data_IF_558857615232
#
_entry.id   IF_558857615232
#
_cell.length_a   1.000
_cell.length_b   1.000
_cell.length_c   1.000
_cell.angle_alpha   90.00
_cell.angle_beta   90.00
_cell.angle_gamma   90.00
#
_symmetry.space_group_name_H-M   'P 1'
#
loop_
_entity.id
_entity.type
_entity.pdbx_description
1 polymer ?
#
# COMPACT_ATOMS: atom_id res chain seq x y z
N UNK A 1 6.32 14.68 -32.02
CA UNK A 1 5.49 13.57 -31.74
C UNK A 1 6.89 12.24 -30.65
N UNK A 2 7.88 12.27 -30.91
CA UNK A 2 8.89 11.35 -30.59
C UNK A 2 9.21 11.63 -29.40
N UNK A 3 9.78 13.18 -28.68
CA UNK A 3 9.52 14.07 -27.26
C UNK A 3 8.64 13.65 -26.76
N UNK A 4 7.09 13.47 -27.06
CA UNK A 4 6.39 13.79 -26.21
C UNK A 4 5.76 11.81 -25.95
N UNK A 5 6.20 10.81 -26.57
CA UNK A 5 6.04 9.90 -26.94
C UNK A 5 7.30 9.37 -25.34
N UNK A 6 8.29 9.39 -25.25
CA UNK A 6 9.33 9.35 -24.13
C UNK A 6 8.65 10.29 -23.71
N UNK A 7 8.17 11.30 -22.94
CA UNK A 7 7.87 12.00 -21.82
C UNK A 7 6.70 11.01 -21.01
N UNK A 8 5.45 10.67 -21.71
CA UNK A 8 4.78 10.19 -21.65
C UNK A 8 5.44 8.37 -21.14
N UNK A 9 5.91 8.18 -21.84
CA UNK A 9 6.71 6.67 -20.94
C UNK A 9 6.87 6.36 -19.51
N UNK A 10 7.92 8.05 -19.41
CA UNK A 10 8.37 8.21 -18.16
C UNK A 10 7.10 8.24 -17.19
N UNK A 11 6.39 8.86 -17.38
CA UNK A 11 5.31 9.36 -16.15
C UNK A 11 4.51 7.65 -16.54
N UNK A 12 4.73 7.30 -17.48
CA UNK A 12 3.73 5.78 -17.14
C UNK A 12 4.62 5.07 -15.84
N UNK A 13 6.07 4.94 -16.25
CA UNK A 13 6.74 4.02 -15.90
C UNK A 13 6.90 4.90 -14.19
N UNK A 14 6.67 5.86 -14.20
CA UNK A 14 6.40 6.54 -12.89
C UNK A 14 5.18 6.04 -11.70
N UNK A 15 4.06 6.33 -12.65
CA UNK A 15 2.92 5.53 -11.61
C UNK A 15 2.76 4.10 -11.63
N UNK A 16 3.48 3.28 -12.68
CA UNK A 16 3.61 2.03 -12.60
C UNK A 16 4.53 1.58 -11.02
N UNK A 17 5.66 2.15 -10.91
CA UNK A 17 6.40 1.89 -9.61
C UNK A 17 5.66 2.79 -8.47
N UNK A 18 5.09 3.66 -8.59
CA UNK A 18 4.27 4.39 -7.55
C UNK A 18 3.17 3.19 -6.73
N UNK A 19 2.36 2.91 -7.99
CA UNK A 19 1.56 1.84 -7.56
C UNK A 19 1.86 0.55 -6.66
N UNK A 20 2.93 0.26 -7.42
CA UNK A 20 3.90 -1.36 -6.52
C UNK A 20 4.12 -0.88 -5.25
N UNK A 21 4.98 0.18 -5.48
CA UNK A 21 5.69 1.00 -3.67
C UNK A 21 4.59 0.84 -3.04
N UNK A 22 3.00 1.43 -3.29
CA UNK A 22 1.85 2.21 -2.35
C UNK A 22 1.51 0.48 -1.91
N UNK A 23 0.98 -0.14 -3.06
CA UNK A 23 0.52 -1.70 -2.92
C UNK A 23 1.25 -2.19 -1.95
N UNK A 24 2.50 -2.70 -2.11
CA UNK A 24 3.55 -3.14 -1.26
C UNK A 24 3.34 -3.11 -0.07
N UNK A 25 3.64 -1.38 -0.05
CA UNK A 25 3.73 -0.96 1.62
C UNK A 25 2.62 -1.00 2.32
N UNK A 26 0.98 -1.19 1.79
CA UNK A 26 0.16 -1.58 2.45
C UNK A 26 0.33 -3.01 2.94
N UNK A 27 0.59 -3.88 1.58
CA UNK A 27 0.36 -5.43 2.13
C UNK A 27 1.60 -5.61 3.25
N UNK A 28 3.25 -4.98 3.28
CA UNK A 28 3.32 -4.91 4.24
C UNK A 28 3.22 -5.05 6.13
N UNK A 29 1.92 -3.37 5.95
CA UNK A 29 1.32 -2.84 7.04
C UNK A 29 0.75 -3.81 7.41
N UNK A 30 -0.19 -4.50 6.51
CA UNK A 30 -1.16 -5.23 6.80
C UNK A 30 -1.12 -6.68 7.39
N UNK A 31 0.29 -6.99 7.19
CA UNK A 31 0.90 -8.56 8.01
C UNK A 31 1.58 -8.02 8.46
N UNK A 32 1.79 -7.21 9.23
CA UNK A 32 2.74 -6.85 10.58
C UNK A 32 2.14 -6.65 11.75
N UNK A 33 1.57 -8.05 12.34
CA UNK A 33 0.64 -8.09 13.42
C UNK A 33 0.79 -7.71 14.84
N UNK A 34 2.04 -7.12 14.43
CA UNK A 34 2.41 -6.52 15.85
C UNK A 34 1.90 -4.95 16.10
N UNK A 35 1.50 -4.45 14.76
CA UNK A 35 0.85 -3.18 14.47
C UNK A 35 -0.95 -3.28 15.10
N UNK A 36 -0.95 -3.97 15.18
CA UNK A 36 -2.57 -4.93 15.77
C UNK A 36 -2.33 -4.99 17.02
N UNK A 37 -1.20 -5.48 17.65
CA UNK A 37 -1.09 -6.04 18.89
C UNK A 37 -0.62 -4.44 19.72
N UNK A 38 0.05 -3.89 19.38
CA UNK A 38 0.27 -2.26 19.87
C UNK A 38 -0.94 -1.71 20.02
N UNK A 39 -2.03 -1.54 18.95
CA UNK A 39 -3.08 -0.97 18.81
C UNK A 39 -3.86 -1.12 20.00
N UNK A 40 -3.98 -2.88 20.35
CA UNK A 40 -4.31 -2.94 21.74
C UNK A 40 -4.66 -2.44 22.66
N UNK A 41 -3.26 -2.45 23.04
CA UNK A 41 -2.76 -2.06 24.20
C UNK A 41 -2.64 -0.26 23.83
N UNK A 42 -2.31 0.17 23.04
CA UNK A 42 -2.46 2.10 23.37
C UNK A 42 -3.72 2.89 22.95
N UNK A 43 -4.85 1.69 22.69
CA UNK A 43 -5.99 2.05 22.72
C UNK A 43 -6.82 1.39 23.10
N UNK A 44 -6.57 1.01 24.27
CA UNK A 44 -7.60 0.04 25.19
C UNK A 44 -8.55 -0.88 24.67
N UNK A 45 -8.20 -1.62 23.52
CA UNK A 45 -9.40 -2.17 22.88
C UNK A 45 -9.91 -3.79 23.94
N UNK A 46 -8.67 -4.34 24.73
CA UNK A 46 -9.55 -4.87 25.73
C UNK A 46 -10.57 -4.59 26.27
N UNK A 47 -10.51 -3.81 27.05
CA UNK A 47 -11.98 -2.93 27.80
C UNK A 47 -13.00 -2.42 27.05
N UNK A 48 -12.65 -2.15 25.48
CA UNK A 48 -13.64 -1.88 25.07
C UNK A 48 -14.86 -3.07 24.13
N UNK A 49 -14.02 -4.34 23.34
CA UNK A 49 -14.08 -5.23 23.01
C UNK A 49 -14.99 -6.53 24.16
N UNK A 50 -14.43 -5.83 25.69
CA UNK A 50 -14.52 -7.02 26.30
C UNK A 50 -13.98 -8.58 26.12
N UNK A 51 -12.83 -8.12 25.63
CA UNK A 51 -12.38 -9.47 25.11
C UNK A 51 -10.49 -9.38 25.50
N UNK A 52 -10.18 -10.89 26.00
CA UNK A 52 -8.69 -10.87 25.80
C UNK A 52 -7.55 -10.68 24.63
N UNK A 53 -6.34 -10.04 24.84
CA UNK A 53 -5.51 -9.72 23.39
C UNK A 53 -5.47 -10.84 22.87
N UNK A 54 -5.52 -12.07 23.42
CA UNK A 54 -4.82 -13.16 22.83
C UNK A 54 -6.68 -13.38 21.97
N UNK A 55 -7.77 -13.62 21.89
CA UNK A 55 -9.04 -13.58 21.49
C UNK A 55 -8.99 -12.44 20.80
N UNK A 56 -8.62 -11.21 20.31
CA UNK A 56 -8.68 -9.98 19.91
C UNK A 56 -8.37 -10.21 18.86
N UNK A 57 -6.58 -11.17 19.14
CA UNK A 57 -5.23 -11.23 17.97
C UNK A 57 -5.70 -12.50 16.94
N UNK A 58 -6.87 -13.22 17.86
CA UNK A 58 -7.33 -14.52 17.21
C UNK A 58 -8.13 -13.89 15.95
N UNK A 59 -9.64 -13.13 16.35
CA UNK A 59 -10.27 -12.70 15.55
C UNK A 59 -9.69 -11.87 14.00
N UNK A 60 -8.61 -10.91 14.72
CA UNK A 60 -7.76 -10.23 13.37
C UNK A 60 -6.90 -11.34 12.45
N UNK A 61 -6.39 -12.78 12.85
CA UNK A 61 -5.74 -13.28 12.38
C UNK A 61 -6.97 -13.49 11.18
N UNK A 62 -8.30 -14.19 11.86
CA UNK A 62 -9.00 -14.86 10.89
C UNK A 62 -9.33 -13.69 9.73
N UNK A 63 -9.67 -12.41 10.33
CA UNK A 63 -9.97 -11.08 9.38
C UNK A 63 -8.33 -11.62 8.32
N UNK A 64 -7.49 -11.12 8.52
CA UNK A 64 -6.26 -11.04 7.99
C UNK A 64 -6.45 -12.00 6.82
N UNK A 65 -6.64 -13.08 7.19
CA UNK A 65 -6.37 -14.24 6.09
C UNK A 65 -7.98 -14.25 5.32
N UNK A 66 -8.89 -14.32 5.42
CA UNK A 66 -10.13 -13.73 4.84
C UNK A 66 -9.89 -12.76 3.76
N UNK A 67 -9.36 -11.44 4.27
CA UNK A 67 -9.21 -10.94 3.12
C UNK A 67 -7.93 -10.79 2.52
N UNK A 68 -7.24 -11.78 2.34
CA UNK A 68 -5.91 -12.21 1.73
C UNK A 68 -6.01 -13.57 0.56
N UNK A 69 -6.93 -14.44 1.50
CA UNK A 69 -7.36 -16.03 0.78
C UNK A 69 -8.22 -15.60 -0.18
N UNK A 70 -8.94 -15.72 -1.67
CA UNK A 70 -9.42 -15.73 -2.30
C UNK A 70 -10.68 -16.53 -2.51
N UNK A 71 -10.15 -17.64 -1.51
CA UNK A 71 -11.08 -19.13 -1.57
C UNK A 71 -12.28 -19.25 -0.13
N UNK A 72 -11.53 -17.71 1.12
CA UNK A 72 -12.62 -18.38 1.33
C UNK A 72 -14.21 -17.17 1.25
N UNK A 73 -14.99 -17.74 1.35
CA UNK A 73 -16.50 -17.13 0.58
C UNK A 73 -16.54 -16.26 1.33
N UNK A 74 -17.11 -16.44 2.87
CA UNK A 74 -17.44 -16.05 4.24
C UNK A 74 -16.69 -15.64 5.26
N UNK A 75 -16.47 -14.08 5.84
CA UNK A 75 -15.82 -14.23 6.62
C UNK A 75 -16.48 -14.56 8.61
N UNK A 76 -16.45 -15.06 9.70
CA UNK A 76 -16.70 -15.45 10.13
C UNK A 76 -15.85 -15.56 12.05
N UNK A 77 -16.27 -14.43 12.38
CA UNK A 77 -15.75 -14.30 13.63
C UNK A 77 -15.78 -15.12 14.70
N UNK A 78 -14.94 -15.37 15.54
CA UNK A 78 -15.10 -15.85 17.17
C UNK A 78 -16.01 -15.61 17.48
N UNK A 79 -15.57 -14.07 18.27
CA UNK A 79 -16.14 -13.69 19.40
C UNK A 79 -17.41 -12.14 19.06
N UNK A 80 -17.43 -11.77 17.74
CA UNK A 80 -18.26 -11.16 17.07
C UNK A 80 -18.93 -11.50 16.13
N UNK A 81 -20.25 -10.86 16.45
CA UNK A 81 -21.41 -11.07 15.05
C UNK A 81 -20.83 -10.03 14.08
N UNK A 82 -22.07 -9.65 13.13
CA UNK A 82 -22.11 -8.90 11.98
C UNK A 82 -23.21 -8.82 11.21
N UNK A 83 -23.79 -7.91 11.28
CA UNK A 83 -24.80 -7.78 10.00
C UNK A 83 -24.59 -7.99 8.55
N UNK A 84 -25.65 -8.37 7.74
CA UNK A 84 -25.52 -8.36 6.46
C UNK A 84 -24.67 -7.29 5.86
N UNK A 85 -25.33 -5.91 5.95
CA UNK A 85 -24.24 -4.86 5.79
C UNK A 85 -22.94 -5.17 5.91
N UNK A 86 -22.10 -5.18 7.12
CA UNK A 86 -21.08 -5.49 7.59
C UNK A 86 -19.99 -6.92 7.06
N UNK A 87 -21.13 -7.45 6.80
CA UNK A 87 -20.02 -8.88 5.76
C UNK A 87 -19.99 -8.21 4.80
N UNK A 88 -21.01 -7.56 3.89
CA UNK A 88 -20.97 -7.23 2.70
C UNK A 88 -19.61 -6.34 2.79
N UNK A 89 -19.51 -5.26 3.42
CA UNK A 89 -18.55 -4.11 3.75
C UNK A 89 -16.99 -5.06 3.87
N UNK A 90 -16.97 -6.01 4.58
CA UNK A 90 -15.67 -7.07 4.41
C UNK A 90 -15.58 -7.27 3.33
N UNK A 91 -16.38 -8.00 2.57
CA UNK A 91 -16.33 -8.74 1.29
C UNK A 91 -15.58 -7.47 0.13
N UNK A 92 -16.40 -6.04 -0.07
CA UNK A 92 -15.77 -5.31 -0.60
C UNK A 92 -13.87 -5.01 -0.52
N UNK A 93 -13.61 -4.76 1.18
CA UNK A 93 -12.84 -4.55 1.36
C UNK A 93 -11.72 -5.96 1.03
N UNK A 94 -12.35 -7.20 1.04
CA UNK A 94 -11.60 -8.00 0.73
C UNK A 94 -11.18 -8.24 -0.99
N UNK A 95 -12.16 -7.55 -1.43
CA UNK A 95 -11.74 -7.51 -3.01
C UNK A 95 -10.79 -6.16 -3.50
N UNK A 96 -10.49 -5.10 -2.69
CA UNK A 96 -9.35 -4.36 -2.77
C UNK A 96 -8.05 -4.51 -2.07
N UNK A 97 -7.82 -6.03 -1.25
CA UNK A 97 -7.31 -6.26 -1.04
C UNK A 97 -6.26 -7.32 -2.21
N UNK A 98 -7.19 -8.14 -2.31
CA UNK A 98 -6.86 -9.05 -3.39
C UNK A 98 -6.18 -8.55 -5.06
N UNK A 99 -7.21 -7.28 -5.62
CA UNK A 99 -6.99 -6.32 -5.94
C UNK A 99 -5.36 -5.81 -5.86
N UNK A 100 -5.06 -5.39 -5.05
CA UNK A 100 -3.93 -5.01 -4.71
C UNK A 100 -2.70 -5.38 -5.05
N UNK A 101 -2.60 -7.66 -4.88
CA UNK A 101 -2.41 -8.44 -4.72
C UNK A 101 -2.29 -8.43 -6.55
N UNK A 102 -3.00 -8.46 -7.48
CA UNK A 102 -3.05 -8.54 -8.54
C UNK A 102 -2.21 -6.93 -9.47
N UNK A 103 -2.20 -6.14 -9.06
CA UNK A 103 -1.86 -4.81 -9.21
C UNK A 103 -0.04 -4.97 -9.42
N UNK A 104 -0.19 -5.60 -8.14
CA UNK A 104 1.45 -5.70 -7.99
C UNK A 104 2.10 -6.64 -8.57
N UNK A 105 1.77 -7.88 -8.98
CA UNK A 105 2.00 -8.89 -9.87
C UNK A 105 1.97 -8.81 -11.11
N UNK A 106 1.02 -7.95 -11.95
CA UNK A 106 0.54 -7.47 -13.10
C UNK A 106 2.06 -6.52 -13.35
N UNK A 107 2.22 -5.85 -12.69
CA UNK A 107 3.39 -4.57 -12.39
C UNK A 107 4.57 -5.22 -12.76
N UNK A 108 5.02 -6.37 -11.67
CA UNK A 108 6.07 -7.00 -12.27
C UNK A 108 6.52 -7.60 -12.78
N UNK A 109 5.19 -8.38 -13.56
CA UNK A 109 5.45 -9.13 -14.77
C UNK A 109 5.44 -8.39 -15.98
N UNK A 110 5.16 -7.42 -16.36
CA UNK A 110 4.91 -5.95 -17.03
C UNK A 110 6.83 -6.33 -17.06
N UNK A 111 7.25 -5.53 -16.09
CA UNK A 111 8.44 -5.31 -15.96
C UNK A 111 9.73 -6.11 -16.33
N UNK A 112 9.08 -7.27 -16.11
CA UNK A 112 10.15 -8.55 -16.71
C UNK A 112 10.15 -8.85 -18.25
N UNK A 113 8.68 -8.77 -18.47
CA UNK A 113 8.50 -8.54 -19.98
C UNK A 113 9.15 -7.71 -20.61
N UNK A 114 9.10 -6.33 -20.33
CA UNK A 114 10.06 -5.02 -20.63
C UNK A 114 11.67 -5.42 -21.14
N UNK A 115 12.21 -5.92 -19.94
CA UNK A 115 13.81 -5.88 -19.63
C UNK A 115 13.88 -7.15 -20.95
N UNK A 116 13.21 -8.22 -20.54
CA UNK A 116 13.21 -9.30 -21.69
C UNK A 116 13.27 -8.73 -23.32
N UNK A 117 12.08 -7.84 -23.22
CA UNK A 117 11.95 -7.44 -24.81
C UNK A 117 13.43 -6.40 -25.19
N UNK A 118 13.56 -5.70 -24.22
CA UNK A 118 14.51 -4.74 -24.35
C UNK A 118 16.03 -4.99 -24.79
N UNK A 119 15.87 -6.55 -23.94
CA UNK A 119 17.56 -7.52 -24.14
C UNK A 119 17.66 -8.01 -25.55
N UNK A 120 16.74 -8.42 -26.37
CA UNK A 120 16.25 -9.19 -27.41
C UNK A 120 16.51 -8.21 -28.65
N UNK A 121 16.54 -6.52 -28.50
CA UNK A 121 16.48 -5.73 -29.26
C UNK A 121 17.52 -4.75 -28.99
N UNK A 122 18.60 -5.58 -28.04
CA UNK A 122 19.99 -4.90 -27.99
C UNK A 122 20.12 -3.43 -27.19
N UNK A 123 18.78 -2.98 -26.61
CA UNK A 123 18.61 -1.70 -25.67
C UNK A 123 18.49 -2.08 -24.37
N UNK A 124 19.09 -0.84 -23.60
CA UNK A 124 19.25 -0.75 -22.06
C UNK A 124 18.15 -0.27 -21.42
N UNK A 125 17.83 -1.58 -20.27
CA UNK A 125 16.71 -2.06 -19.31
C UNK A 125 17.41 -0.37 -18.32
N UNK A 126 17.13 0.65 -18.10
CA UNK A 126 18.06 2.28 -16.88
C UNK A 126 17.04 1.56 -15.68
N UNK A 127 16.62 0.53 -15.19
CA UNK A 127 16.20 0.23 -13.66
C UNK A 127 16.20 1.51 -12.92
N UNK A 128 17.60 2.09 -12.44
CA UNK A 128 17.78 3.31 -11.59
C UNK A 128 16.98 4.74 -12.16
N UNK A 129 16.69 4.86 -13.61
CA UNK A 129 15.98 6.06 -13.41
C UNK A 129 14.50 5.50 -13.97
N UNK A 130 14.14 4.52 -13.60
CA UNK A 130 13.08 4.21 -13.73
C UNK A 130 12.43 4.26 -12.25
N UNK A 131 13.19 4.04 -11.21
CA UNK A 131 13.17 3.95 -9.88
C UNK A 131 12.55 5.42 -9.45
N UNK A 132 13.58 6.20 -10.18
CA UNK A 132 13.96 7.83 -10.02
C UNK A 132 12.74 8.32 -10.28
N UNK A 133 12.23 8.09 -11.26
CA UNK A 133 11.04 8.47 -11.69
C UNK A 133 9.96 7.99 -10.49
N UNK A 134 9.66 6.98 -10.27
CA UNK A 134 8.19 6.42 -9.15
C UNK A 134 8.76 7.22 -8.17
N UNK A 135 9.83 7.55 -7.58
CA UNK A 135 10.58 8.24 -6.40
C UNK A 135 9.71 9.89 -6.44
N UNK A 136 10.29 10.70 -7.62
CA UNK A 136 9.16 11.77 -8.12
C UNK A 136 7.72 11.20 -8.02
N UNK A 137 7.17 10.70 -8.60
CA UNK A 137 6.00 10.95 -8.70
C UNK A 137 5.43 10.54 -7.16
N UNK A 138 5.92 9.45 -6.30
CA UNK A 138 5.75 9.34 -4.98
C UNK A 138 6.02 10.46 -3.89
N UNK A 139 6.58 11.90 -4.07
CA UNK A 139 7.07 12.80 -2.91
C UNK A 139 5.55 13.55 -3.83
N UNK A 140 5.25 13.46 -5.06
CA UNK A 140 3.85 14.57 -5.28
C UNK A 140 2.78 14.18 -4.40
N UNK A 141 2.53 12.32 -4.34
CA UNK A 141 1.25 11.60 -3.63
C UNK A 141 1.42 12.19 -2.67
N UNK A 142 2.35 11.77 -1.38
CA UNK A 142 3.07 12.06 -0.46
C UNK A 142 2.41 13.14 0.21
N UNK A 143 2.77 14.28 -0.44
CA UNK A 143 2.35 15.80 -0.13
C UNK A 143 0.68 15.67 0.41
N UNK A 144 -0.02 15.34 -0.33
CA UNK A 144 -1.53 15.28 -0.28
C UNK A 144 -1.88 14.30 0.99
N UNK A 145 -1.02 12.94 0.88
CA UNK A 145 -1.66 12.33 1.66
C UNK A 145 -1.33 12.33 3.43
N UNK A 146 0.05 13.00 3.42
CA UNK A 146 0.62 13.83 4.92
C UNK A 146 -0.36 14.37 5.59
N UNK A 147 -0.88 15.74 4.65
CA UNK A 147 -1.96 16.69 4.74
C UNK A 147 -3.63 16.38 5.11
N UNK A 148 -3.82 15.37 4.66
CA UNK A 148 -5.10 14.87 4.44
C UNK A 148 -4.96 14.08 5.85
N UNK A 149 -3.85 13.18 6.25
CA UNK A 149 -3.71 12.04 7.82
C UNK A 149 -3.76 13.53 8.52
N UNK A 150 -2.89 14.69 8.49
CA UNK A 150 -2.38 14.87 9.82
C UNK A 150 -3.69 16.47 10.37
N UNK A 151 -4.25 17.05 9.36
CA UNK A 151 -4.76 17.77 9.17
C UNK A 151 -6.37 17.62 10.02
N UNK A 152 -7.03 16.69 9.42
CA UNK A 152 -8.18 16.04 9.26
C UNK A 152 -8.42 14.47 8.90
N UNK A 153 -8.17 13.75 9.87
CA UNK A 153 -7.75 11.99 9.74
C UNK A 153 -9.67 11.74 9.48
N UNK A 154 -10.53 12.03 9.92
CA UNK A 154 -11.88 11.89 10.26
C UNK A 154 -12.29 12.06 8.51
N UNK A 155 -12.39 13.60 8.65
CA UNK A 155 -12.69 13.62 6.67
C UNK A 155 -11.97 12.64 5.89
N UNK A 156 -10.54 12.72 6.12
CA UNK A 156 -10.08 12.09 5.24
C UNK A 156 -10.50 10.52 5.39
N UNK A 157 -10.81 9.68 6.23
CA UNK A 157 -11.33 8.26 6.03
C UNK A 157 -12.62 8.24 5.59
N UNK A 158 -13.37 9.43 5.65
CA UNK A 158 -14.96 9.15 4.98
C UNK A 158 -15.00 9.69 3.38
N UNK A 159 -13.95 10.69 3.43
CA UNK A 159 -13.65 10.83 1.72
C UNK A 159 -12.85 9.38 1.30
N UNK A 160 -12.16 8.45 1.91
CA UNK A 160 -11.46 7.42 1.12
C UNK A 160 -12.95 6.42 1.31
N UNK A 161 -13.68 6.17 2.28
CA UNK A 161 -14.78 5.17 2.08
C UNK A 161 -15.82 5.80 0.75
N UNK A 162 -16.35 7.14 0.34
CA UNK A 162 -16.83 7.43 -0.85
C UNK A 162 -16.24 7.32 -2.23
N UNK A 163 -15.10 7.31 -1.86
CA UNK A 163 -13.90 6.91 -3.01
C UNK A 163 -13.69 5.31 -3.37
N UNK A 164 -14.13 4.16 -2.33
CA UNK A 164 -13.91 2.89 -2.83
C UNK A 164 -15.05 2.01 -2.38
N UNK A 165 -16.42 3.26 -2.15
CA UNK A 165 -17.63 2.29 -1.60
C UNK A 165 -18.57 3.18 -2.35
N UNK A 166 -19.58 3.00 -3.05
CA UNK A 166 -21.18 3.47 -3.09
C UNK A 166 -21.93 3.15 -2.34
N UNK A 167 -21.96 2.89 -1.44
CA UNK A 167 -23.04 2.50 -0.27
C UNK A 167 -22.21 3.06 0.98
N UNK A 168 -23.16 2.89 1.90
CA UNK A 168 -22.83 3.50 3.79
C UNK A 168 -22.92 2.05 4.16
N UNK A 169 -22.87 1.26 3.84
CA UNK A 169 -22.25 -0.26 4.99
C UNK A 169 -21.32 -0.24 5.75
N UNK A 170 -20.11 0.67 5.61
CA UNK A 170 -18.98 1.06 6.38
C UNK A 170 -19.43 1.71 7.54
N UNK A 171 -20.32 2.31 7.79
CA UNK A 171 -20.98 2.88 9.01
C UNK A 171 -21.66 1.52 9.71
N UNK A 172 -20.73 1.50 10.52
CA UNK A 172 -21.00 0.61 11.72
C UNK A 172 -21.82 0.66 12.94
N UNK A 173 -23.12 -0.08 13.62
CA UNK A 173 -23.51 0.17 14.78
C UNK A 173 -22.92 -1.15 15.31
N UNK A 174 -21.91 -0.24 16.59
CA UNK A 174 -21.85 -1.32 17.34
C UNK A 174 -22.50 -2.53 18.30
N UNK A 175 -23.61 -2.37 18.30
CA UNK A 175 -25.03 -3.65 18.29
C UNK A 175 -24.94 -4.61 17.62
N UNK A 176 -24.65 -3.92 15.88
CA UNK A 176 -25.26 -4.95 14.94
C UNK A 176 -23.67 -5.44 14.43
N UNK A 177 -22.91 -4.79 14.85
CA UNK A 177 -21.23 -4.56 13.88
C UNK A 177 -20.25 -4.14 14.94
N UNK A 178 -20.08 -5.59 16.29
CA UNK A 178 -19.15 -5.02 17.53
C UNK A 178 -18.12 -4.80 17.13
N UNK A 179 -17.18 -5.32 15.40
CA UNK A 179 -15.94 -5.31 15.19
C UNK A 179 -15.40 -3.87 15.46
N UNK A 180 -16.42 -2.93 14.81
CA UNK A 180 -16.19 -1.76 15.13
C UNK A 180 -15.16 -1.20 16.31
N UNK A 181 -15.32 -1.93 17.29
CA UNK A 181 -15.01 -1.31 18.69
C UNK A 181 -14.00 -1.11 18.74
N UNK A 182 -13.34 -2.71 18.24
CA UNK A 182 -11.70 -2.75 17.74
C UNK A 182 -11.32 -2.76 16.82
N UNK A 183 -11.59 -2.32 15.88
CA UNK A 183 -11.56 -1.40 14.89
C UNK A 183 -11.52 -0.08 14.43
N UNK A 184 -11.56 0.56 15.56
CA UNK A 184 -11.80 1.85 15.34
C UNK A 184 -11.23 2.85 14.38
N UNK A 185 -11.05 3.90 14.20
CA UNK A 185 -10.54 5.02 13.04
C UNK A 185 -9.39 5.32 13.77
N UNK A 186 -8.60 5.00 14.58
CA UNK A 186 -7.41 5.83 15.41
C UNK A 186 -6.63 4.24 15.03
N UNK A 187 -6.70 3.00 14.84
CA UNK A 187 -6.22 2.08 14.21
C UNK A 187 -5.97 2.31 12.76
N UNK A 188 -6.80 2.57 11.94
CA UNK A 188 -6.81 2.93 10.70
C UNK A 188 -5.69 4.23 10.19
N UNK A 189 -5.37 5.19 11.13
CA UNK A 189 -4.87 6.24 10.89
C UNK A 189 -3.63 5.69 11.44
N UNK A 190 -3.09 4.91 12.52
CA UNK A 190 -2.26 4.07 12.85
C UNK A 190 -1.22 3.52 11.74
N UNK A 191 -1.99 2.81 10.74
CA UNK A 191 -1.86 2.00 9.56
C UNK A 191 -1.69 2.93 8.67
N UNK A 192 -2.15 4.47 8.55
CA UNK A 192 -1.59 5.39 7.16
C UNK A 192 -1.00 5.61 7.14
N UNK A 193 -0.04 6.04 8.57
CA UNK A 193 1.04 6.41 9.34
C UNK A 193 1.97 5.45 8.69
N UNK A 194 1.98 3.85 8.92
CA UNK A 194 3.24 3.55 9.02
C UNK A 194 3.41 3.16 7.45
N UNK A 195 2.08 2.70 6.22
CA UNK A 195 1.99 2.67 5.66
C UNK A 195 2.92 4.04 4.60
N UNK A 196 2.73 5.56 4.77
CA UNK A 196 3.56 6.35 4.66
C UNK A 196 5.17 6.34 5.26
N UNK A 197 5.57 5.64 6.28
CA UNK A 197 6.82 5.47 6.85
C UNK A 197 7.16 4.68 5.49
N UNK A 198 6.99 2.88 5.23
CA UNK A 198 7.42 2.44 4.10
C UNK A 198 7.77 2.90 2.78
N UNK A 199 6.54 4.36 2.43
CA UNK A 199 6.49 5.02 1.11
C UNK A 199 7.87 5.36 0.75
N UNK A 200 8.19 5.78 1.86
CA UNK A 200 8.90 7.50 2.69
C UNK A 200 10.23 6.32 2.77
N UNK A 201 10.51 5.99 2.91
CA UNK A 201 11.66 4.20 3.53
C UNK A 201 12.12 4.29 1.58
N UNK A 202 10.96 3.57 0.67
CA UNK A 202 11.32 3.18 -0.44
C UNK A 202 11.67 4.49 -1.13
N UNK A 203 10.98 5.80 -0.96
CA UNK A 203 11.76 6.71 -2.04
C UNK A 203 13.11 7.22 -1.56
N UNK A 204 13.76 6.97 -0.57
CA UNK A 204 15.25 6.97 0.39
C UNK A 204 15.85 5.80 -0.55
N UNK A 205 15.66 5.08 -0.44
CA UNK A 205 16.15 3.52 -1.01
C UNK A 205 16.24 3.94 -2.82
N UNK A 206 15.14 4.40 -3.05
CA UNK A 206 15.33 4.59 -4.41
C UNK A 206 15.94 5.67 -5.02
N UNK A 207 16.18 6.56 -4.26
CA UNK A 207 17.18 8.16 -4.38
C UNK A 207 18.60 7.66 -4.88
N UNK A 208 19.04 6.83 -3.05
CA UNK A 208 20.27 6.54 -3.07
C UNK A 208 21.25 5.32 -3.95
N UNK A 209 19.89 4.76 -4.65
CA UNK A 209 20.62 3.84 -5.64
C UNK A 209 20.44 4.89 -7.03
N UNK A 210 19.84 5.30 -7.28
CA UNK A 210 19.80 6.59 -8.16
C UNK A 210 20.85 7.78 -8.51
N UNK A 211 21.62 8.14 -7.18
CA UNK A 211 22.56 8.53 -7.21
C UNK A 211 23.64 7.86 -7.35
N UNK A 212 23.73 6.60 -6.75
CA UNK A 212 24.82 5.54 -6.77
C UNK A 212 25.35 5.80 -8.16
N UNK A 213 24.55 5.05 -8.92
CA UNK A 213 24.81 4.42 -10.46
C UNK A 213 24.92 5.75 -11.00
N UNK A 214 24.10 6.92 -10.51
CA UNK A 214 24.22 8.08 -12.03
C UNK A 214 25.53 8.66 -12.00
N UNK A 215 26.53 8.12 -10.48
CA UNK A 215 27.73 8.86 -9.88
C UNK A 215 29.18 8.11 -10.51
N UNK A 216 28.78 6.41 -10.38
CA UNK A 216 29.65 5.44 -11.25
C UNK A 216 29.57 5.43 -12.85
N UNK A 217 28.79 5.64 -13.26
CA UNK A 217 28.06 6.53 -14.65
C UNK A 217 28.85 7.55 -15.14
N UNK A 218 29.28 8.28 -14.30
CA UNK A 218 29.92 9.69 -14.12
C UNK A 218 31.97 9.28 -14.18
N UNK A 219 32.20 8.59 -13.28
CA UNK A 219 33.73 8.13 -13.03
C UNK A 219 33.65 7.86 -14.16
N UNK A 220 33.31 6.21 -14.53
CA UNK A 220 33.42 5.55 -15.42
C UNK A 220 33.63 6.47 -17.13
N UNK A 221 33.19 7.63 -17.42
CA UNK A 221 33.24 8.36 -18.74
C UNK A 221 34.31 9.08 -18.43
N UNK A 222 34.73 9.76 -17.33
CA UNK A 222 36.06 10.59 -17.05
C UNK A 222 37.35 9.90 -17.52
N UNK A 223 37.00 8.19 -16.87
CA UNK A 223 38.49 7.52 -17.13
C UNK A 223 38.60 7.10 -18.26
N UNK A 224 37.32 7.09 -19.09
CA UNK A 224 37.68 7.01 -20.28
C UNK A 224 37.95 8.01 -21.48
N UNK A 225 38.08 9.30 -20.82
CA UNK A 225 38.18 10.64 -21.89
C UNK A 225 39.78 10.94 -21.24
N UNK A 226 40.48 10.33 -20.17
CA UNK A 226 41.87 10.30 -19.73
C UNK A 226 42.81 9.25 -20.30
N UNK A 227 42.41 8.43 -21.24
CA UNK A 227 43.18 7.51 -21.80
C UNK A 227 43.01 7.57 -23.23
N UNK A 228 42.41 8.49 -23.54
CA UNK A 228 42.23 9.05 -25.26
C UNK A 228 43.64 10.27 -25.00
#
# INVERSE_FOLDING_TARGET
>A
MKRLLISISKIIQGIMVALFTIGLSVIISLNLRVIYSYSIDKYDLTRLGQLSKDALMNDYNILLNYLQNPFIKKLKFNNFIMSTNGEFHFYEVKKIFLNIYLIIIVILLAFIVIKFILRKYNKKFNLFKILNYGANTLISIIAVLLASIFINFSKAFVVFHKIFFNNDYWVFDSKTDPIIDVLPEEVFKLYAIIVIAFVLGFIILYKIFYYREKNKNKLGKNEIIMKE
#
